data_IF_162252465044
#
_entry.id   IF_162252465044
#
_cell.length_a   1.000
_cell.length_b   1.000
_cell.length_c   1.000
_cell.angle_alpha   90.00
_cell.angle_beta   90.00
_cell.angle_gamma   90.00
#
_symmetry.space_group_name_H-M   'P 1'
#
loop_
_entity.id
_entity.type
_entity.pdbx_description
1 polymer ?
#
# COMPACT_ATOMS: atom_id res chain seq x y z
N UNK A 1 16.50 17.45 0.45
CA UNK A 1 17.60 16.42 1.08
C UNK A 1 18.22 16.02 1.78
N UNK A 2 17.41 16.17 3.48
CA UNK A 2 17.17 15.66 4.74
C UNK A 2 17.94 14.32 4.87
N UNK A 3 19.32 14.80 5.39
CA UNK A 3 20.12 13.51 6.56
C UNK A 3 19.94 13.27 7.47
N UNK A 4 19.68 12.02 7.95
CA UNK A 4 18.86 11.82 9.34
C UNK A 4 17.73 10.69 9.64
N UNK A 5 17.34 10.97 11.01
CA UNK A 5 15.73 9.90 11.13
C UNK A 5 15.14 10.25 10.97
N UNK A 6 14.22 9.41 9.68
CA UNK A 6 12.89 9.70 9.08
C UNK A 6 11.90 8.85 10.22
N UNK A 7 10.88 9.44 10.69
CA UNK A 7 9.97 9.00 11.70
C UNK A 7 9.30 8.30 10.49
N UNK A 8 7.55 7.48 11.14
CA UNK A 8 6.44 7.22 10.84
C UNK A 8 5.68 7.13 11.77
N UNK A 9 4.00 7.07 11.21
CA UNK A 9 3.16 7.10 11.96
C UNK A 9 3.28 5.52 12.74
N UNK A 10 2.11 5.23 13.88
CA UNK A 10 1.69 4.06 13.99
C UNK A 10 0.92 3.39 12.64
N UNK A 11 0.36 4.24 11.93
CA UNK A 11 -0.78 3.49 10.86
C UNK A 11 0.22 3.55 9.31
N UNK A 12 1.79 3.99 9.51
CA UNK A 12 2.44 3.84 8.81
C UNK A 12 3.53 3.05 8.10
N UNK A 13 4.08 2.41 7.15
CA UNK A 13 5.25 1.87 7.05
C UNK A 13 6.41 2.32 6.43
N UNK A 14 7.43 2.31 6.57
CA UNK A 14 8.67 2.91 5.51
C UNK A 14 9.41 1.53 4.84
N UNK A 15 9.16 2.58 4.13
CA UNK A 15 10.07 1.17 2.57
C UNK A 15 11.35 1.99 2.69
N UNK A 16 12.25 1.11 3.11
CA UNK A 16 13.89 1.61 2.56
C UNK A 16 14.10 0.96 1.67
N UNK A 17 14.58 1.43 0.27
CA UNK A 17 15.39 0.58 -1.04
C UNK A 17 16.96 1.40 -1.17
N UNK A 18 17.68 0.36 -1.42
CA UNK A 18 18.82 1.33 -1.83
C UNK A 18 19.81 -0.14 -2.24
N UNK A 19 21.36 0.52 -2.35
CA UNK A 19 22.40 -0.31 -3.39
C UNK A 19 23.19 -1.37 -2.18
N UNK A 20 22.62 -1.05 -0.75
CA UNK A 20 23.38 -2.48 0.17
C UNK A 20 22.26 -3.08 0.70
N UNK A 21 20.91 -3.20 0.12
CA UNK A 21 19.28 -4.06 0.62
C UNK A 21 19.17 -4.61 -0.95
N UNK A 22 19.71 -5.87 -1.07
CA UNK A 22 19.25 -6.76 -2.09
C UNK A 22 17.57 -7.35 -1.53
N UNK A 23 16.80 -6.71 -1.06
CA UNK A 23 15.47 -6.64 -0.45
C UNK A 23 15.02 -5.73 -0.05
N UNK A 24 13.74 -4.97 -0.29
CA UNK A 24 13.47 -3.57 0.41
C UNK A 24 13.18 -3.81 1.70
N UNK A 25 13.85 -3.27 3.05
CA UNK A 25 13.61 -3.04 3.86
C UNK A 25 12.87 -2.53 4.47
N UNK A 26 11.54 -3.27 5.18
CA UNK A 26 9.93 -2.48 5.80
C UNK A 26 10.17 -2.66 7.05
N UNK A 27 9.69 -1.70 7.89
CA UNK A 27 9.65 -1.29 8.98
C UNK A 27 8.19 -0.42 9.58
N UNK A 28 7.93 -1.44 10.10
CA UNK A 28 6.25 -1.23 10.31
C UNK A 28 6.51 -0.17 11.45
N UNK A 29 5.69 1.35 11.24
CA UNK A 29 6.22 2.52 12.40
C UNK A 29 7.54 2.22 13.16
N UNK A 30 7.36 3.52 13.63
CA UNK A 30 9.29 4.12 14.27
C UNK A 30 9.87 5.04 13.85
N UNK A 31 11.08 4.68 13.94
CA UNK A 31 11.87 5.24 13.09
C UNK A 31 12.85 4.30 12.01
N UNK A 32 13.98 5.36 11.22
CA UNK A 32 15.08 4.39 10.71
C UNK A 32 15.80 5.66 10.41
N UNK A 33 16.95 4.99 9.84
CA UNK A 33 18.18 5.59 9.71
C UNK A 33 18.42 5.85 8.56
N UNK A 34 18.57 6.92 7.89
CA UNK A 34 18.85 6.70 6.37
C UNK A 34 20.05 7.19 5.92
N UNK A 35 20.36 6.93 5.06
CA UNK A 35 21.74 7.70 4.37
C UNK A 35 21.28 8.09 2.84
N UNK A 36 21.34 9.24 2.88
CA UNK A 36 20.51 9.85 1.62
C UNK A 36 21.29 9.95 0.75
N UNK A 37 22.49 9.32 0.14
CA UNK A 37 23.67 9.43 -1.13
C UNK A 37 22.84 7.71 -1.61
N UNK A 38 22.55 7.02 -0.77
CA UNK A 38 22.52 5.60 -1.04
C UNK A 38 20.92 4.96 -1.19
N UNK A 39 20.52 5.04 -0.23
CA UNK A 39 19.38 4.74 0.42
C UNK A 39 17.79 6.16 0.16
N UNK A 40 16.93 5.38 -0.52
CA UNK A 40 15.40 6.23 -0.63
C UNK A 40 14.55 5.62 0.45
N UNK A 41 13.56 6.44 0.82
CA UNK A 41 12.75 6.27 1.96
C UNK A 41 11.58 6.23 1.26
N UNK A 42 10.25 5.71 1.49
CA UNK A 42 8.82 5.76 1.02
C UNK A 42 8.26 5.04 2.08
N UNK A 43 7.06 5.53 1.77
CA UNK A 43 5.90 5.78 2.88
C UNK A 43 4.64 4.97 2.17
N UNK A 44 4.20 4.11 3.00
CA UNK A 44 2.93 3.24 3.00
C UNK A 44 2.11 3.64 3.74
N UNK A 45 0.89 4.09 3.57
CA UNK A 45 -0.68 3.97 4.28
C UNK A 45 -0.43 2.60 4.84
N UNK A 46 -0.74 1.74 6.41
CA UNK A 46 -1.77 0.98 6.63
C UNK A 46 -2.76 1.66 6.96
N UNK A 47 -3.92 2.27 6.68
CA UNK A 47 -5.28 2.19 6.59
C UNK A 47 -5.92 1.24 6.16
N UNK A 48 -6.98 1.38 6.88
CA UNK A 48 -8.03 0.14 6.05
C UNK A 48 -8.34 1.22 4.59
N UNK A 49 -8.31 0.56 4.03
CA UNK A 49 -8.38 1.49 2.65
C UNK A 49 -9.97 0.52 2.13
N UNK A 50 -11.04 1.88 1.63
CA UNK A 50 -12.34 0.95 1.09
C UNK A 50 -12.57 1.17 -0.27
N UNK A 51 -12.49 -0.20 -1.17
CA UNK A 51 -12.96 0.07 -2.38
C UNK A 51 -13.92 -0.14 -2.91
N UNK A 52 -15.02 0.48 -3.52
CA UNK A 52 -16.38 0.64 -4.13
C UNK A 52 -15.96 0.17 -5.37
N UNK A 53 -16.85 -0.81 -5.35
CA UNK A 53 -17.00 -2.44 -6.86
C UNK A 53 -18.31 -1.90 -7.14
N UNK A 54 -18.36 -1.11 -8.30
CA UNK A 54 -19.92 -0.96 -8.97
C UNK A 54 -19.40 -2.02 -10.47
N UNK A 55 -20.09 -3.26 -10.52
CA UNK A 55 -20.42 -4.06 -11.69
C UNK A 55 -21.82 -3.59 -12.40
N UNK A 56 -21.11 -3.19 -13.81
CA UNK A 56 -21.64 -2.55 -14.87
C UNK A 56 -23.06 -3.84 -15.04
N UNK A 57 -24.25 -3.09 -15.96
CA UNK A 57 -25.43 -4.17 -16.15
C UNK A 57 -25.05 -5.50 -16.38
N UNK A 58 -24.88 -6.23 -15.61
CA UNK A 58 -24.53 -7.87 -16.66
C UNK A 58 -25.86 -8.71 -16.51
N UNK A 59 -26.17 -8.69 -17.82
CA UNK A 59 -27.14 -9.79 -17.97
C UNK A 59 -26.62 -11.55 -17.64
N UNK A 60 -27.70 -11.77 -16.77
CA UNK A 60 -28.07 -13.17 -16.50
C UNK A 60 -28.60 -13.62 -17.92
N UNK A 61 -28.16 -15.11 -17.90
CA UNK A 61 -28.67 -16.09 -19.22
C UNK A 61 -30.38 -16.27 -19.13
N UNK A 62 -31.04 -15.32 -18.29
CA UNK A 62 -32.36 -15.01 -18.47
C UNK A 62 -32.86 -14.10 -19.34
N UNK A 63 -31.83 -13.23 -19.53
CA UNK A 63 -31.73 -11.72 -20.21
C UNK A 63 -32.44 -10.67 -18.67
N UNK A 64 -32.19 -10.89 -18.34
CA UNK A 64 -32.73 -9.70 -16.30
C UNK A 64 -31.15 -8.70 -16.34
N UNK A 65 -31.07 -7.74 -16.39
CA UNK A 65 -29.72 -6.84 -16.43
C UNK A 65 -30.01 -6.99 -14.26
N UNK A 66 -28.79 -7.55 -14.12
CA UNK A 66 -28.38 -7.30 -12.43
C UNK A 66 -27.36 -6.34 -12.77
N UNK A 67 -27.55 -5.73 -11.81
CA UNK A 67 -26.40 -4.33 -11.00
C UNK A 67 -25.79 -4.59 -10.06
N UNK A 68 -24.59 -4.78 -9.33
CA UNK A 68 -24.06 -5.06 -8.01
C UNK A 68 -23.26 -3.90 -7.43
N UNK A 69 -23.48 -3.40 -6.77
CA UNK A 69 -22.97 -2.79 -6.16
C UNK A 69 -21.74 -3.21 -4.54
N UNK A 70 -20.82 -3.40 -4.54
CA UNK A 70 -20.34 -4.03 -3.48
C UNK A 70 -19.29 -2.97 -2.76
N UNK A 71 -19.18 -3.32 -1.40
CA UNK A 71 -18.37 -2.42 -0.86
C UNK A 71 -16.51 -3.49 -0.09
N UNK A 72 -15.80 -3.44 -0.24
CA UNK A 72 -14.58 -3.89 0.41
C UNK A 72 -13.99 -3.24 0.84
N UNK A 73 -13.64 -3.67 2.15
CA UNK A 73 -12.98 -3.09 3.14
C UNK A 73 -11.48 -4.14 3.36
N UNK A 74 -9.94 -3.51 2.86
CA UNK A 74 -9.20 -4.25 2.89
C UNK A 74 -7.79 -3.09 3.72
N UNK A 75 -7.21 -3.86 4.68
CA UNK A 75 -6.49 -3.43 5.22
C UNK A 75 -4.83 -4.45 5.38
N UNK A 76 -3.95 -3.42 5.05
CA UNK A 76 -2.39 -4.20 5.53
C UNK A 76 -2.18 -4.63 6.62
N UNK A 77 -1.72 -5.48 7.22
CA UNK A 77 -1.51 -5.82 8.49
C UNK A 77 0.08 -5.40 8.29
N UNK A 78 0.43 -4.97 9.59
CA UNK A 78 2.04 -4.62 9.29
C UNK A 78 2.81 -5.22 10.44
N UNK A 79 1.96 -6.28 10.83
CA UNK A 79 2.71 -7.35 11.71
C UNK A 79 3.32 -8.59 10.66
N UNK A 80 2.79 -8.59 9.55
CA UNK A 80 3.25 -9.95 8.77
C UNK A 80 4.35 -8.89 7.58
N UNK A 81 5.21 -9.44 7.94
CA UNK A 81 6.30 -8.96 6.84
C UNK A 81 6.01 -9.28 5.33
N UNK A 82 5.50 -10.56 5.06
CA UNK A 82 5.51 -10.77 3.73
C UNK A 82 4.24 -10.20 3.04
N UNK A 83 2.90 -9.83 3.66
CA UNK A 83 1.96 -8.82 3.36
C UNK A 83 2.27 -7.63 2.96
N UNK A 84 2.96 -7.12 3.94
CA UNK A 84 3.97 -5.98 3.88
C UNK A 84 4.42 -5.73 2.43
N UNK A 85 5.37 -6.92 2.15
CA UNK A 85 6.47 -6.53 1.04
C UNK A 85 5.70 -7.16 0.05
N UNK A 86 4.24 -7.46 -0.19
CA UNK A 86 3.58 -7.59 -1.17
C UNK A 86 2.60 -5.81 -1.20
N UNK A 87 2.32 -5.54 -0.49
CA UNK A 87 1.55 -4.16 -0.30
C UNK A 87 2.72 -3.68 -1.06
N UNK A 88 4.01 -3.61 -0.82
CA UNK A 88 5.77 -2.24 -0.78
C UNK A 88 5.38 -2.89 -3.08
N UNK A 89 5.11 -4.07 -3.58
CA UNK A 89 5.19 -3.94 -4.88
C UNK A 89 4.07 -3.52 -5.32
N UNK A 90 2.60 -3.77 -4.75
CA UNK A 90 1.63 -3.05 -5.69
C UNK A 90 1.02 -1.97 -5.19
N UNK A 91 1.66 -1.15 -4.04
CA UNK A 91 0.92 0.20 -3.61
C UNK A 91 1.99 1.17 -3.30
N UNK A 92 3.34 0.74 -3.89
CA UNK A 92 4.53 2.02 -3.72
C UNK A 92 4.36 3.00 -4.87
N UNK A 93 3.94 4.17 -5.17
CA UNK A 93 4.46 4.88 -5.93
C UNK A 93 2.66 5.50 -6.27
N UNK A 94 2.24 4.62 -5.51
CA UNK A 94 0.20 5.06 -6.46
C UNK A 94 -0.19 5.73 -5.47
N UNK A 95 -0.95 6.83 -5.73
CA UNK A 95 -2.03 7.45 -4.67
C UNK A 95 -2.98 6.70 -4.02
N UNK A 96 -3.84 6.92 -2.89
CA UNK A 96 -4.71 5.83 -2.24
C UNK A 96 -5.79 6.23 -2.91
N UNK A 97 -5.71 7.18 -3.91
CA UNK A 97 -7.39 7.44 -4.62
C UNK A 97 -7.35 6.33 -6.32
N UNK A 98 -5.79 5.93 -6.61
CA UNK A 98 -5.57 5.27 -7.54
C UNK A 98 -5.80 3.65 -6.95
N UNK A 99 -5.16 3.74 -5.49
CA UNK A 99 -5.45 2.45 -5.00
C UNK A 99 -6.95 2.23 -5.21
N UNK A 100 -8.03 3.30 -4.74
CA UNK A 100 -9.42 2.94 -4.36
C UNK A 100 -10.10 2.63 -6.29
N UNK A 101 -9.46 2.62 -7.24
CA UNK A 101 -10.33 2.50 -9.07
C UNK A 101 -9.28 1.76 -9.47
N UNK A 102 -8.59 0.43 -8.40
CA UNK A 102 -8.35 -0.86 -9.27
C UNK A 102 -9.13 -1.76 -9.00
#
# INVERSE_FOLDING_TARGET
MTWGFITCGPNEALVISGCCYGRPHVVPGGRAFLWPVFQQAQKISLNTMTLQIESPKVYTSQGVPISVTGVAQVKVQGQNKDMLLTACEQFLGKKESEIQHI
#
